data_IF_083352698107
#
_entry.id   IF_083352698107
#
_cell.length_a   1.000
_cell.length_b   1.000
_cell.length_c   1.000
_cell.angle_alpha   90.00
_cell.angle_beta   90.00
_cell.angle_gamma   90.00
#
_symmetry.space_group_name_H-M   'P 1'
#
loop_
_entity.id
_entity.type
_entity.pdbx_description
1 polymer ?
#
# COMPACT_ATOMS: atom_id res chain seq x y z
N UNK A 1 21.10 -10.97 52.33
CA UNK A 1 21.86 -10.38 53.58
C UNK A 1 23.10 -9.50 53.07
N UNK A 2 22.63 -8.22 53.47
CA UNK A 2 24.05 -7.17 53.38
C UNK A 2 25.21 -7.14 52.31
N UNK A 3 24.88 -5.64 51.46
CA UNK A 3 26.16 -4.39 51.78
C UNK A 3 27.11 -4.58 50.89
N UNK A 4 27.61 -3.77 49.51
CA UNK A 4 28.54 -2.75 50.17
C UNK A 4 29.95 -3.37 50.96
N UNK A 5 30.82 -2.02 49.79
CA UNK A 5 31.12 -1.35 49.35
C UNK A 5 32.82 -1.31 49.15
N UNK A 6 33.10 -0.64 48.08
CA UNK A 6 34.29 0.46 48.07
C UNK A 6 35.65 0.05 47.41
N UNK A 7 36.41 1.01 46.71
CA UNK A 7 37.89 1.05 46.64
C UNK A 7 38.81 -0.07 45.70
N UNK A 8 39.86 0.40 45.42
CA UNK A 8 40.18 2.19 45.04
C UNK A 8 40.80 2.26 43.80
N UNK A 9 40.85 3.05 43.03
CA UNK A 9 41.59 3.82 41.55
C UNK A 9 43.52 3.58 42.36
N UNK A 10 44.00 2.80 41.36
CA UNK A 10 45.35 3.08 41.32
C UNK A 10 45.61 3.06 39.63
N UNK A 11 45.95 4.96 39.10
CA UNK A 11 46.53 4.84 37.43
C UNK A 11 47.99 4.10 37.96
N UNK A 12 48.24 3.62 36.64
CA UNK A 12 50.05 3.59 36.11
C UNK A 12 49.86 3.89 34.60
N UNK A 13 50.62 4.62 34.01
CA UNK A 13 51.00 4.62 33.09
C UNK A 13 51.65 3.39 32.22
N UNK A 14 51.23 2.95 30.87
CA UNK A 14 52.25 3.09 29.66
C UNK A 14 52.13 2.93 28.30
N UNK A 15 52.24 3.60 27.59
CA UNK A 15 52.74 3.30 25.90
C UNK A 15 52.76 2.22 25.29
N UNK A 16 52.15 2.73 23.66
CA UNK A 16 52.03 1.86 22.94
C UNK A 16 50.96 1.80 21.87
N UNK A 17 52.27 2.42 20.52
CA UNK A 17 52.00 3.06 19.42
C UNK A 17 51.23 1.69 18.42
N UNK A 18 50.12 1.98 17.31
CA UNK A 18 49.86 1.71 16.24
C UNK A 18 49.10 0.58 16.29
N UNK A 19 47.59 0.62 15.38
CA UNK A 19 47.37 1.02 14.21
C UNK A 19 45.89 1.28 13.72
N UNK A 20 45.81 2.29 12.79
CA UNK A 20 44.27 2.53 12.74
C UNK A 20 43.79 1.50 11.42
N UNK A 21 42.51 1.03 12.47
CA UNK A 21 41.83 0.50 11.48
C UNK A 21 40.96 1.34 10.84
N UNK A 22 40.81 1.77 9.55
CA UNK A 22 39.81 1.84 8.69
C UNK A 22 38.80 1.26 8.26
N UNK A 23 37.73 1.85 9.17
CA UNK A 23 36.52 1.44 8.64
C UNK A 23 35.44 2.79 8.26
N UNK A 24 35.89 2.44 6.61
CA UNK A 24 35.81 3.31 5.64
C UNK A 24 33.91 3.55 5.94
N UNK A 25 33.05 4.97 6.31
CA UNK A 25 32.11 5.11 5.83
C UNK A 25 31.30 4.85 4.99
N UNK A 26 30.72 3.78 4.54
CA UNK A 26 30.01 3.82 3.66
C UNK A 26 28.36 4.78 3.53
N UNK A 27 28.30 5.64 3.15
CA UNK A 27 27.62 6.83 3.40
C UNK A 27 26.54 5.46 2.12
N UNK A 28 25.60 4.99 2.51
CA UNK A 28 24.44 4.23 1.89
C UNK A 28 23.20 5.08 1.84
N UNK A 29 23.03 5.68 1.20
CA UNK A 29 21.63 6.42 1.13
C UNK A 29 20.76 6.01 1.37
N UNK A 30 19.97 7.24 2.15
CA UNK A 30 18.79 6.83 2.84
C UNK A 30 17.46 6.74 1.04
N UNK A 31 17.76 6.13 0.64
CA UNK A 31 16.49 5.60 -0.14
C UNK A 31 15.11 6.21 0.90
N UNK A 32 15.05 7.68 0.28
CA UNK A 32 14.29 8.71 0.43
C UNK A 32 13.08 7.53 -0.08
N UNK A 33 11.99 6.91 0.53
CA UNK A 33 10.53 7.14 0.29
C UNK A 33 10.06 8.14 -0.10
N UNK A 34 9.67 8.52 -1.06
CA UNK A 34 9.28 9.37 -1.70
C UNK A 34 7.60 8.75 -1.89
N UNK A 35 7.00 8.66 -0.27
CA UNK A 35 5.63 8.52 -0.39
C UNK A 35 5.37 9.71 -0.96
N UNK A 36 5.04 10.15 -2.33
CA UNK A 36 4.38 11.12 -3.00
C UNK A 36 2.96 11.17 -2.50
N UNK A 37 3.10 12.26 -1.10
CA UNK A 37 1.55 12.68 -0.66
C UNK A 37 1.63 13.67 -1.65
N UNK A 38 0.96 13.88 -2.97
CA UNK A 38 0.39 14.60 -3.72
C UNK A 38 -0.55 15.14 -2.71
N UNK A 39 -0.97 16.23 -2.46
CA UNK A 39 -2.08 16.80 -1.61
C UNK A 39 -3.20 15.99 -2.84
N UNK A 40 -4.24 15.23 -1.92
CA UNK A 40 -4.96 14.63 -2.57
C UNK A 40 -5.87 15.56 -3.62
N UNK A 41 -6.12 15.83 -5.04
CA UNK A 41 -6.66 16.44 -5.49
C UNK A 41 -7.72 16.00 -6.07
N UNK A 42 -9.30 16.99 -6.19
CA UNK A 42 -10.15 16.37 -6.85
C UNK A 42 -9.44 15.99 -8.58
N UNK A 43 -9.60 14.65 -8.67
CA UNK A 43 -9.50 14.07 -10.15
C UNK A 43 -9.77 14.68 -10.99
N UNK A 44 -9.73 15.48 -12.37
CA UNK A 44 -10.20 15.68 -13.12
C UNK A 44 -10.30 14.75 -14.07
N UNK A 45 -10.89 15.06 -15.73
CA UNK A 45 -11.07 14.69 -16.90
C UNK A 45 -9.65 14.62 -17.36
N UNK A 46 -8.96 13.74 -17.68
CA UNK A 46 -7.48 13.51 -18.48
C UNK A 46 -6.78 13.12 -17.72
N UNK A 47 -6.90 13.45 -16.45
CA UNK A 47 -5.76 12.79 -15.10
C UNK A 47 -5.61 11.16 -15.20
N UNK A 48 -4.57 10.84 -14.83
CA UNK A 48 -3.97 9.19 -15.03
C UNK A 48 -4.55 8.82 -13.74
N UNK A 49 -5.17 7.77 -14.42
CA UNK A 49 -5.86 6.85 -13.07
C UNK A 49 -4.68 6.60 -12.16
N UNK A 50 -4.78 6.65 -10.57
CA UNK A 50 -4.02 6.66 -9.31
C UNK A 50 -3.80 5.01 -9.22
N UNK A 51 -2.39 5.22 -8.98
CA UNK A 51 -1.38 3.96 -8.95
C UNK A 51 -1.81 3.44 -7.61
N UNK A 52 -3.26 2.91 -7.12
CA UNK A 52 -3.48 2.44 -5.72
C UNK A 52 -3.75 1.04 -5.85
N UNK A 53 -3.26 -0.41 -5.20
CA UNK A 53 -3.60 -1.22 -4.62
C UNK A 53 -4.78 -1.80 -3.75
N UNK A 54 -5.76 -1.98 -4.93
CA UNK A 54 -7.20 -2.49 -4.40
C UNK A 54 -6.97 -4.26 -3.91
N UNK A 55 -7.71 -4.33 -3.07
CA UNK A 55 -8.19 -6.19 -2.53
C UNK A 55 -9.55 -6.20 -3.37
N UNK A 56 -9.41 -7.72 -3.66
CA UNK A 56 -10.92 -7.91 -4.46
C UNK A 56 -10.55 -9.68 -3.64
N UNK A 57 -11.89 -10.43 -3.54
CA UNK A 57 -11.87 -11.42 -2.70
C UNK A 57 -13.00 -11.26 -1.08
N UNK A 58 -12.77 -12.53 -0.81
CA UNK A 58 -13.22 -12.77 0.52
C UNK A 58 -12.26 -13.41 1.90
N UNK A 59 -12.41 -12.76 2.47
CA UNK A 59 -11.24 -13.09 4.18
C UNK A 59 -11.63 -14.51 4.47
N UNK A 60 -12.57 -14.96 4.58
CA UNK A 60 -13.64 -15.96 4.32
C UNK A 60 -13.91 -17.23 3.81
N UNK A 61 -13.09 -17.95 2.70
CA UNK A 61 -12.81 -18.73 2.10
C UNK A 61 -14.42 -19.51 2.63
N UNK A 62 -13.91 -20.20 3.38
CA UNK A 62 -14.80 -21.29 4.26
C UNK A 62 -16.56 -21.25 4.39
N UNK A 63 -16.79 -19.95 4.63
CA UNK A 63 -18.69 -20.00 3.98
C UNK A 63 -18.68 -19.15 2.89
N UNK A 64 -17.72 -19.19 2.01
CA UNK A 64 -18.25 -18.25 0.80
C UNK A 64 -17.35 -19.33 0.15
N UNK A 65 -17.26 -20.00 -0.24
CA UNK A 65 -16.34 -21.39 -1.39
C UNK A 65 -16.25 -21.06 -2.61
N UNK A 66 -17.21 -20.20 -3.20
CA UNK A 66 -17.52 -19.39 -5.01
C UNK A 66 -16.42 -18.44 -4.76
N UNK A 67 -16.15 -17.74 -3.82
CA UNK A 67 -15.35 -16.29 -3.62
C UNK A 67 -14.02 -16.78 -3.34
N UNK A 68 -13.49 -16.28 -4.48
CA UNK A 68 -11.35 -16.71 -4.57
C UNK A 68 -11.17 -15.66 -2.97
N UNK A 69 -10.46 -15.76 -2.69
CA UNK A 69 -9.25 -15.44 -1.43
C UNK A 69 -8.67 -14.30 -1.85
N UNK A 70 -8.72 -13.54 -0.80
CA UNK A 70 -8.19 -11.36 -1.02
C UNK A 70 -7.07 -12.26 -2.02
N UNK A 71 -7.38 -11.20 -2.99
CA UNK A 71 -5.53 -11.02 -3.31
C UNK A 71 -5.76 -9.55 -4.23
N UNK A 72 -4.38 -8.65 -4.17
CA UNK A 72 -4.30 -7.59 -4.10
C UNK A 72 -3.92 -7.13 -6.15
N UNK A 73 -5.02 -6.21 -5.84
CA UNK A 73 -4.78 -6.01 -8.01
C UNK A 73 -4.59 -4.61 -7.57
N UNK A 74 -3.40 -3.99 -8.94
CA UNK A 74 -3.19 -2.94 -8.93
C UNK A 74 -4.49 -2.30 -9.83
N UNK A 75 -4.66 -0.65 -9.52
CA UNK A 75 -5.44 -0.45 -10.58
C UNK A 75 -5.08 0.20 -11.46
N UNK A 76 -3.46 0.58 -11.84
CA UNK A 76 -3.35 0.80 -13.08
C UNK A 76 -3.42 -0.84 -14.05
N UNK A 77 -3.10 -1.36 -13.22
CA UNK A 77 -2.79 -2.56 -14.40
C UNK A 77 -4.34 -2.97 -14.81
N UNK A 78 -5.07 -2.83 -13.85
CA UNK A 78 -6.65 -3.08 -14.38
C UNK A 78 -6.75 -2.40 -15.87
N UNK A 79 -6.80 -1.42 -15.49
CA UNK A 79 -6.92 0.04 -17.22
C UNK A 79 -6.06 -0.07 -17.45
N UNK A 80 -4.81 -0.65 -17.84
CA UNK A 80 -4.09 -0.84 -18.80
C UNK A 80 -4.43 -1.05 -20.40
N UNK A 81 -4.31 0.22 -21.28
CA UNK A 81 -4.66 -0.25 -22.48
C UNK A 81 -6.43 -0.28 -22.54
N UNK A 82 -7.23 -0.39 -22.03
CA UNK A 82 -8.46 -0.84 -21.60
C UNK A 82 -9.57 -0.01 -21.15
N UNK A 83 -10.85 0.80 -22.25
CA UNK A 83 -11.46 1.17 -21.47
C UNK A 83 -12.22 0.55 -20.57
N UNK A 84 -12.32 1.26 -19.05
CA UNK A 84 -12.88 0.66 -18.08
C UNK A 84 -13.99 1.71 -17.72
N UNK A 85 -15.22 1.33 -16.67
CA UNK A 85 -16.32 1.27 -16.36
C UNK A 85 -16.01 1.21 -14.31
N UNK A 86 -15.67 2.29 -13.51
CA UNK A 86 -15.26 2.12 -12.42
C UNK A 86 -16.19 2.92 -11.65
N UNK A 87 -16.89 1.83 -10.47
CA UNK A 87 -18.16 2.74 -9.78
C UNK A 87 -17.75 2.38 -8.40
N UNK A 88 -17.87 3.60 -7.59
CA UNK A 88 -17.56 3.37 -6.56
C UNK A 88 -18.50 3.44 -5.31
N UNK A 89 -18.83 3.10 -4.29
CA UNK A 89 -20.19 2.67 -3.54
C UNK A 89 -19.63 3.35 -2.12
N UNK A 90 -19.94 3.72 -1.20
CA UNK A 90 -19.59 3.85 0.36
C UNK A 90 -19.89 2.84 0.96
N UNK A 91 -20.60 1.78 1.10
CA UNK A 91 -20.09 0.34 1.24
C UNK A 91 -20.98 -0.99 0.95
N UNK A 92 -20.65 -2.19 0.91
CA UNK A 92 -21.63 -2.78 0.23
C UNK A 92 -22.99 -3.58 1.55
N UNK A 93 -23.97 -3.60 0.46
CA UNK A 93 -25.13 -3.90 1.34
C UNK A 93 -25.88 -2.88 2.04
N UNK A 94 -25.30 -1.63 1.98
CA UNK A 94 -26.05 -0.38 2.06
C UNK A 94 -27.34 -0.34 1.44
N UNK A 95 -28.51 0.22 2.19
CA UNK A 95 -29.86 -0.16 1.58
C UNK A 95 -29.69 1.26 0.20
N UNK A 96 -29.31 2.57 -0.13
CA UNK A 96 -29.01 3.25 -1.45
C UNK A 96 -27.76 2.69 -2.45
N UNK A 97 -26.87 1.58 -2.13
CA UNK A 97 -26.21 1.46 -3.09
C UNK A 97 -26.25 -0.14 -3.45
N UNK A 98 -27.23 -0.93 -2.79
CA UNK A 98 -27.01 -2.44 -3.22
C UNK A 98 -29.03 -2.16 -4.00
N UNK A 99 -29.76 -1.25 -4.05
CA UNK A 99 -30.93 -1.17 -4.35
C UNK A 99 -31.18 0.15 -5.51
N UNK A 100 -30.28 0.61 -5.62
CA UNK A 100 -30.84 1.86 -6.64
C UNK A 100 -29.48 2.12 -7.01
N UNK A 101 -28.11 2.25 -6.93
CA UNK A 101 -27.07 2.68 -6.93
C UNK A 101 -26.36 1.32 -8.00
N UNK A 102 -26.42 0.47 -7.57
CA UNK A 102 -25.27 -0.43 -8.14
C UNK A 102 -26.22 -0.99 -9.59
N UNK A 103 -27.32 -1.58 -9.31
CA UNK A 103 -28.81 -2.40 -10.03
C UNK A 103 -28.56 -1.68 -11.91
N UNK A 104 -28.63 -0.30 -11.64
CA UNK A 104 -28.70 0.39 -12.88
C UNK A 104 -27.65 0.33 -13.91
N UNK A 105 -26.07 0.18 -13.51
CA UNK A 105 -24.51 -0.65 -13.74
C UNK A 105 -24.58 -1.09 -14.59
N UNK A 106 -25.44 -2.37 -14.16
CA UNK A 106 -25.23 -3.77 -14.20
C UNK A 106 -26.34 -3.79 -15.48
N UNK A 107 -27.53 -3.39 -15.32
CA UNK A 107 -28.69 -3.33 -16.25
C UNK A 107 -27.73 -2.45 -17.45
N UNK A 108 -27.11 -1.49 -17.46
CA UNK A 108 -26.25 -1.31 -18.33
C UNK A 108 -25.13 -1.53 -19.21
N UNK A 109 -24.72 -2.86 -18.51
CA UNK A 109 -23.77 -3.81 -19.23
C UNK A 109 -23.64 -3.27 -20.31
N UNK A 110 -24.40 -4.04 -21.72
CA UNK A 110 -24.51 -3.93 -22.84
C UNK A 110 -24.06 -3.11 -23.20
N UNK A 111 -24.73 -1.67 -22.84
CA UNK A 111 -24.80 -0.20 -23.59
C UNK A 111 -22.90 0.26 -23.28
N UNK A 112 -22.91 -0.38 -22.12
CA UNK A 112 -21.03 -0.01 -22.19
C UNK A 112 -20.42 -0.97 -23.13
N UNK A 113 -20.16 -1.98 -23.29
CA UNK A 113 -20.00 -3.18 -23.93
C UNK A 113 -20.02 -2.08 -25.07
N UNK A 114 -21.09 -2.10 -25.55
CA UNK A 114 -21.41 -1.46 -27.04
C UNK A 114 -20.67 0.17 -27.71
N UNK A 115 -20.64 0.81 -26.38
CA UNK A 115 -20.19 2.27 -25.84
C UNK A 115 -18.02 2.09 -26.07
N UNK A 116 -17.67 0.94 -26.28
CA UNK A 116 -16.45 0.16 -26.65
C UNK A 116 -15.65 0.05 -24.74
N UNK A 117 -16.56 -0.10 -23.62
CA UNK A 117 -15.80 -0.87 -22.74
C UNK A 117 -15.57 -2.09 -22.96
N UNK A 118 -14.69 -2.76 -21.77
CA UNK A 118 -13.90 -3.62 -21.63
C UNK A 118 -14.12 -4.00 -20.15
N UNK A 119 -15.27 -4.20 -19.70
CA UNK A 119 -16.25 -3.91 -18.59
C UNK A 119 -15.98 -5.57 -18.06
#
# INVERSE_FOLDING_TARGET
RARVQRRGETHRHSSGHKLRSQFGSRAGGRVRARGDQRAMTIPKPGDPVPDITLFQGTPLPEISPDIPPVKPVSLRQVFAGKTGVLVQVPGAFTPGCSKTHLPGYIAAYDDFVAAGADV
#
